data_IF_896369199135
#
_entry.id   IF_896369199135
#
_cell.length_a   1.000
_cell.length_b   1.000
_cell.length_c   1.000
_cell.angle_alpha   90.00
_cell.angle_beta   90.00
_cell.angle_gamma   90.00
#
_symmetry.space_group_name_H-M   'P 1'
#
loop_
_entity.id
_entity.type
_entity.pdbx_description
1 polymer ?
#
# COMPACT_ATOMS: atom_id res chain seq x y z
N UNK A 1 -2.12 2.42 6.52
CA UNK A 1 -1.03 3.19 5.73
C UNK A 1 0.03 3.28 5.96
N UNK A 2 1.43 2.33 5.38
CA UNK A 2 2.32 1.92 6.02
C UNK A 2 3.73 2.32 4.45
N UNK A 3 4.17 3.26 4.87
CA UNK A 3 5.62 3.36 4.06
C UNK A 3 6.04 2.27 3.61
N UNK A 4 6.20 1.88 2.49
CA UNK A 4 6.90 0.83 1.91
C UNK A 4 8.30 0.63 2.67
N UNK A 5 8.57 -0.43 3.76
CA UNK A 5 9.97 -0.35 4.43
C UNK A 5 11.32 -1.08 3.49
N UNK A 6 12.52 -0.32 3.25
CA UNK A 6 13.58 -0.84 2.58
C UNK A 6 13.80 -2.52 3.28
N UNK A 7 13.73 -3.38 2.20
CA UNK A 7 13.88 -4.77 2.38
C UNK A 7 15.33 -5.16 2.70
N UNK A 8 16.31 -4.11 1.51
CA UNK A 8 17.66 -4.33 2.60
C UNK A 8 18.29 -3.91 4.12
N UNK A 9 17.43 -3.10 4.78
CA UNK A 9 17.88 -2.61 6.22
C UNK A 9 16.20 -2.16 6.49
N UNK A 10 15.57 -2.61 6.56
CA UNK A 10 14.47 -2.38 7.15
C UNK A 10 14.22 -1.18 8.61
N UNK A 11 14.92 0.11 7.87
CA UNK A 11 15.00 1.58 8.19
C UNK A 11 13.75 2.42 7.69
N UNK A 12 14.29 2.45 6.14
CA UNK A 12 13.40 3.99 5.73
C UNK A 12 12.70 2.91 4.15
N UNK A 13 11.92 4.06 3.96
CA UNK A 13 10.94 3.64 3.12
C UNK A 13 11.74 3.98 1.84
N UNK A 14 10.83 3.79 0.54
CA UNK A 14 11.72 3.51 -1.18
C UNK A 14 11.22 5.40 -1.72
N UNK A 15 12.26 6.27 -2.09
CA UNK A 15 11.94 7.40 -3.31
C UNK A 15 11.35 7.06 -4.16
N UNK A 16 10.84 7.56 -4.82
CA UNK A 16 10.62 7.02 -6.58
C UNK A 16 11.76 8.25 -6.85
N UNK A 17 12.11 7.66 -8.42
CA UNK A 17 13.38 7.65 -9.00
C UNK A 17 12.92 7.31 -10.48
N UNK A 18 13.33 8.42 -11.58
CA UNK A 18 13.18 8.20 -12.77
C UNK A 18 13.69 6.61 -13.71
N UNK A 19 13.21 6.18 -14.62
CA UNK A 19 13.24 5.11 -14.88
C UNK A 19 12.74 3.68 -14.33
N UNK A 20 11.62 3.78 -13.71
CA UNK A 20 11.43 3.04 -12.79
C UNK A 20 12.06 2.21 -11.72
N UNK A 21 12.93 3.11 -11.14
CA UNK A 21 13.87 2.76 -10.17
C UNK A 21 13.54 3.08 -8.67
N UNK A 22 13.49 2.78 -7.42
CA UNK A 22 13.35 3.31 -6.12
C UNK A 22 14.52 3.26 -5.18
N UNK A 23 15.09 3.97 -4.63
CA UNK A 23 15.43 4.23 -3.26
C UNK A 23 15.70 4.22 -2.54
N UNK A 24 16.11 3.54 -1.37
CA UNK A 24 16.00 3.59 0.16
C UNK A 24 16.36 4.74 0.40
N UNK A 25 15.66 5.66 1.25
CA UNK A 25 16.06 6.98 2.36
C UNK A 25 17.24 6.78 3.14
N UNK A 26 17.46 5.45 3.59
CA UNK A 26 18.27 5.23 4.84
C UNK A 26 20.06 5.32 3.63
N UNK A 27 19.60 3.92 3.70
CA UNK A 27 21.08 2.68 3.00
C UNK A 27 21.43 3.25 1.39
N UNK A 28 20.44 3.83 0.83
CA UNK A 28 20.43 4.91 -0.45
C UNK A 28 20.89 3.55 -1.49
N UNK A 29 20.59 2.50 -1.33
CA UNK A 29 20.39 1.26 -2.43
C UNK A 29 19.18 1.48 -3.22
N UNK A 30 19.12 1.07 -4.64
CA UNK A 30 18.75 1.55 -5.56
C UNK A 30 17.94 -0.09 -6.15
N UNK A 31 16.57 -0.44 -6.15
CA UNK A 31 15.86 -1.73 -7.34
C UNK A 31 15.25 -0.91 -7.87
N UNK A 32 14.82 -2.26 -9.02
CA UNK A 32 13.58 -1.53 -9.46
C UNK A 32 12.23 -1.79 -9.08
N UNK A 33 11.41 -0.78 -9.25
CA UNK A 33 10.36 -0.85 -8.75
C UNK A 33 9.00 -2.54 -8.88
N UNK A 34 9.86 -2.96 -10.37
CA UNK A 34 9.20 -4.24 -10.54
C UNK A 34 9.78 -5.38 -9.46
N UNK A 35 10.69 -5.29 -9.00
CA UNK A 35 11.11 -6.45 -7.96
C UNK A 35 10.97 -6.32 -6.59
N UNK A 36 10.11 -4.93 -6.30
CA UNK A 36 9.43 -4.53 -5.01
C UNK A 36 7.77 -5.35 -5.42
N UNK A 37 7.25 -5.94 -6.04
CA UNK A 37 6.06 -6.16 -6.83
C UNK A 37 6.67 -8.16 -6.37
N UNK A 38 5.74 -8.49 -5.39
CA UNK A 38 6.24 -10.18 -4.86
C UNK A 38 4.59 -10.33 -4.29
N UNK A 39 3.65 -9.35 -3.69
CA UNK A 39 2.41 -9.83 -3.35
C UNK A 39 1.56 -9.64 -4.10
N UNK A 40 0.80 -10.55 -4.42
CA UNK A 40 -0.41 -10.01 -5.36
C UNK A 40 -1.91 -9.85 -4.88
N UNK A 41 -1.50 -9.75 -3.32
CA UNK A 41 -2.53 -9.14 -2.83
C UNK A 41 -2.41 -7.84 -2.13
N UNK A 42 -1.72 -7.39 -3.18
CA UNK A 42 -0.79 -5.72 -2.77
C UNK A 42 -1.06 -4.77 -3.72
N UNK A 43 -0.96 -3.51 -3.55
CA UNK A 43 -0.59 -2.91 -4.96
C UNK A 43 0.22 -1.61 -4.00
N UNK A 44 0.26 -0.54 -4.91
CA UNK A 44 1.29 0.34 -4.67
C UNK A 44 0.49 2.34 -5.05
N UNK A 45 0.76 3.34 -4.63
CA UNK A 45 0.66 4.26 -4.74
C UNK A 45 2.18 5.70 -4.64
N UNK A 46 2.22 6.45 -5.48
CA UNK A 46 3.45 6.77 -5.04
C UNK A 46 2.86 8.59 -4.14
N UNK A 47 3.42 8.84 -2.91
CA UNK A 47 2.53 9.78 -2.03
C UNK A 47 3.19 11.02 -2.65
N UNK A 48 2.66 12.18 -1.91
CA UNK A 48 3.11 13.43 -2.61
C UNK A 48 4.37 13.94 -2.74
N UNK A 49 5.30 13.55 -1.53
CA UNK A 49 6.37 13.32 -1.02
C UNK A 49 7.38 12.23 -1.79
N UNK A 50 7.08 11.44 -3.12
CA UNK A 50 7.83 11.11 -3.48
C UNK A 50 8.33 9.71 -3.21
N UNK A 51 7.51 9.34 -1.88
CA UNK A 51 7.24 8.00 -1.46
C UNK A 51 6.42 6.77 -2.10
N UNK A 52 6.97 5.58 -1.92
CA UNK A 52 6.12 4.84 -2.13
C UNK A 52 5.70 3.89 -1.22
N UNK A 53 3.87 4.11 -1.53
CA UNK A 53 2.97 3.68 -0.33
C UNK A 53 2.68 2.21 -0.79
N UNK A 54 2.46 1.04 0.23
CA UNK A 54 1.91 -0.25 -0.41
C UNK A 54 0.54 -0.54 0.83
N UNK A 55 -0.26 -0.68 -0.45
CA UNK A 55 -2.12 -0.82 0.24
C UNK A 55 -2.52 -2.22 -0.20
N UNK A 56 -3.14 -3.08 0.25
CA UNK A 56 -3.64 -4.04 0.35
C UNK A 56 -4.88 -4.31 -1.02
N UNK A 57 -4.93 -4.80 -1.84
CA UNK A 57 -6.40 -4.62 -2.51
C UNK A 57 -7.26 -5.20 -1.90
N UNK A 58 -8.81 -4.13 -2.69
CA UNK A 58 -9.79 -4.62 -1.76
C UNK A 58 -10.02 -5.82 -2.03
N UNK A 59 -9.99 -7.04 -2.79
CA UNK A 59 -10.71 -8.34 -2.72
C UNK A 59 -9.67 -8.85 -1.77
N UNK A 60 -8.68 -8.77 -1.08
CA UNK A 60 -8.21 -9.14 0.13
C UNK A 60 -8.45 -8.20 1.49
N UNK A 61 -8.83 -7.05 0.92
CA UNK A 61 -9.24 -6.64 2.48
C UNK A 61 -10.75 -6.99 2.45
N UNK A 62 -11.16 -7.25 1.43
CA UNK A 62 -12.83 -8.33 2.00
C UNK A 62 -12.60 -9.80 2.35
N UNK A 63 -11.74 -10.27 1.93
CA UNK A 63 -11.44 -11.75 2.38
C UNK A 63 -10.97 -11.38 4.11
N UNK A 64 -10.13 -10.82 4.23
CA UNK A 64 -9.86 -10.47 5.91
C UNK A 64 -11.07 -9.69 6.53
N UNK A 65 -12.12 -8.99 5.79
CA UNK A 65 -13.28 -8.76 6.81
C UNK A 65 -14.18 -10.19 7.13
N UNK A 66 -14.62 -10.72 6.05
CA UNK A 66 -15.07 -12.51 6.22
C UNK A 66 -14.53 -13.08 7.10
N UNK A 67 -13.11 -12.72 6.61
CA UNK A 67 -12.51 -13.99 8.17
C UNK A 67 -12.90 -13.36 9.43
N UNK A 68 -12.83 -12.33 10.02
CA UNK A 68 -13.15 -11.61 10.89
C UNK A 68 -14.55 -12.33 11.48
N UNK A 69 -15.39 -11.72 10.54
CA UNK A 69 -16.73 -12.09 10.76
C UNK A 69 -17.35 -13.33 10.93
N UNK A 70 -15.68 -14.10 11.14
CA UNK A 70 -16.48 -15.53 11.69
C UNK A 70 -15.64 -16.10 13.09
N UNK A 71 -14.94 -14.65 13.45
CA UNK A 71 -14.06 -14.73 14.84
C UNK A 71 -15.37 -15.34 16.09
N UNK A 72 -15.20 -16.13 17.16
CA UNK A 72 -15.79 -16.38 17.96
C UNK A 72 -15.52 -15.19 19.06
N UNK A 73 -16.45 -14.28 18.93
CA UNK A 73 -16.82 -13.33 19.57
C UNK A 73 -17.38 -13.49 21.69
N UNK A 74 -17.08 -14.75 21.75
CA UNK A 74 -18.08 -15.26 23.13
C UNK A 74 -17.73 -14.29 24.36
N UNK A 75 -16.83 -13.56 24.67
CA UNK A 75 -16.36 -12.49 25.30
C UNK A 75 -16.11 -10.96 24.64
N UNK A 76 -16.70 -10.32 26.05
CA UNK A 76 -16.44 -8.68 25.64
C UNK A 76 -14.77 -8.57 25.02
N UNK A 77 -14.15 -9.21 25.30
CA UNK A 77 -12.56 -8.69 25.41
C UNK A 77 -12.22 -9.40 23.65
N UNK A 78 -12.52 -10.34 23.55
CA UNK A 78 -12.71 -10.79 21.89
C UNK A 78 -13.27 -9.91 21.15
N UNK A 79 -14.65 -9.70 21.51
CA UNK A 79 -15.37 -8.62 20.73
C UNK A 79 -14.73 -7.41 20.31
N UNK A 80 -14.56 -6.78 21.27
CA UNK A 80 -13.25 -5.36 21.43
C UNK A 80 -11.63 -5.48 19.98
N UNK A 81 -11.35 -6.65 20.24
CA UNK A 81 -10.50 -6.86 19.57
C UNK A 81 -10.85 -7.31 18.22
N UNK A 82 -12.15 -7.77 17.88
CA UNK A 82 -12.58 -7.97 16.65
C UNK A 82 -12.94 -7.25 15.85
N UNK A 83 -13.47 -5.80 17.09
CA UNK A 83 -13.84 -4.59 16.48
C UNK A 83 -12.76 -3.50 16.05
N UNK A 84 -11.79 -3.86 17.12
CA UNK A 84 -10.51 -2.67 16.35
C UNK A 84 -9.72 -3.63 14.95
N UNK A 85 -9.82 -4.61 14.99
CA UNK A 85 -9.25 -5.27 13.51
C UNK A 85 -10.00 -5.48 12.48
N UNK A 86 -11.71 -4.90 12.50
CA UNK A 86 -12.82 -4.64 11.84
C UNK A 86 -12.44 -2.98 11.15
N UNK A 87 -12.40 -2.20 12.05
CA UNK A 87 -12.10 -0.98 12.10
C UNK A 87 -10.65 -0.18 10.94
N UNK A 88 -9.71 -1.60 11.39
CA UNK A 88 -8.40 -1.14 10.86
C UNK A 88 -8.59 -1.59 9.46
N UNK A 89 -9.06 -2.79 9.35
CA UNK A 89 -9.55 -3.50 7.40
C UNK A 89 -10.41 -2.01 6.70
N UNK A 90 -11.66 -2.18 7.22
CA UNK A 90 -12.14 -0.80 6.50
C UNK A 90 -11.79 0.21 6.46
N UNK A 91 -10.44 0.67 7.15
CA UNK A 91 -9.53 1.62 6.55
C UNK A 91 -8.87 1.81 5.96
N UNK A 92 -8.28 0.66 5.46
CA UNK A 92 -6.98 0.04 4.55
C UNK A 92 -7.73 -0.30 3.16
N UNK A 93 -9.55 -0.71 3.44
CA UNK A 93 -10.03 -1.25 1.84
C UNK A 93 -10.28 0.25 1.60
N UNK A 94 -10.95 1.71 2.52
CA UNK A 94 -10.73 2.72 1.57
C UNK A 94 -10.31 3.30 1.56
N UNK A 95 -9.02 3.51 1.78
CA UNK A 95 -7.36 4.08 1.46
C UNK A 95 -6.63 3.49 -0.07
N UNK A 96 -7.76 1.97 -0.28
CA UNK A 96 -7.07 1.29 -1.61
C UNK A 96 -7.93 1.74 -2.43
N UNK A 97 -9.48 1.39 -2.25
CA UNK A 97 -10.67 2.21 -2.87
C UNK A 97 -10.37 3.70 -3.67
N UNK A 98 -9.73 4.78 -2.65
CA UNK A 98 -9.32 5.97 -2.81
C UNK A 98 -8.25 6.18 -3.25
N UNK A 99 -6.82 5.00 -3.70
CA UNK A 99 -6.07 5.30 -4.33
C UNK A 99 -6.57 4.85 -5.76
N UNK A 100 -7.51 3.68 -5.82
CA UNK A 100 -7.79 2.92 -7.12
C UNK A 100 -8.88 3.77 -7.89
N UNK A 101 -9.42 4.84 -7.55
CA UNK A 101 -10.69 5.89 -8.00
C UNK A 101 -9.85 7.15 -7.85
N UNK A 102 -8.47 7.35 -7.66
CA UNK A 102 -7.95 8.64 -8.30
C UNK A 102 -7.84 8.36 -10.00
N UNK A 103 -8.24 9.65 -10.61
CA UNK A 103 -8.08 9.65 -11.87
C UNK A 103 -6.40 9.20 -12.18
N UNK A 104 -6.43 8.43 -12.47
CA UNK A 104 -4.97 8.03 -13.31
C UNK A 104 -4.37 9.28 -13.71
N UNK A 105 -3.11 9.85 -12.80
CA UNK A 105 -2.99 11.21 -13.26
C UNK A 105 -2.32 10.80 -14.88
N UNK A 106 -2.98 11.68 -15.63
CA UNK A 106 -2.65 11.58 -16.98
C UNK A 106 -1.43 11.38 -17.52
N UNK A 107 -0.54 10.15 -18.29
CA UNK A 107 0.70 10.01 -18.37
C UNK A 107 1.18 11.52 -19.36
N UNK A 108 2.30 12.24 -18.75
CA UNK A 108 2.71 13.37 -19.25
C UNK A 108 2.52 13.40 -20.74
N UNK A 109 1.13 14.07 -21.37
CA UNK A 109 1.86 14.09 -22.75
C UNK A 109 3.01 15.22 -23.17
N UNK A 110 4.27 14.74 -23.35
CA UNK A 110 5.67 15.08 -23.70
C UNK A 110 5.11 16.21 -24.84
N UNK A 111 5.89 17.10 -25.20
CA UNK A 111 5.47 18.41 -25.69
C UNK A 111 5.33 17.94 -27.24
N UNK A 112 4.31 18.91 -27.48
CA UNK A 112 4.10 19.23 -29.09
C UNK A 112 5.51 19.38 -29.79
N UNK A 113 6.26 18.91 -30.97
CA UNK A 113 7.34 19.37 -31.56
C UNK A 113 6.37 20.01 -32.57
N UNK A 114 6.45 21.63 -32.63
CA UNK A 114 5.94 22.12 -34.10
C UNK A 114 7.39 22.12 -34.41
#
# INVERSE_FOLDING_TARGET
MSEMTCRDCDLGGYLVRPGGLVQCTECRRTTAISDLYQNPDTTWDVSDSMLLQQYLNPDACLAALDDIARWDTGDWAKAQEALGHYRRLVAELSASLHVGLRPALAPHRGPAHD
#
